data_IF_956158023500
#
_entry.id   IF_956158023500
#
_cell.length_a   1.000
_cell.length_b   1.000
_cell.length_c   1.000
_cell.angle_alpha   90.00
_cell.angle_beta   90.00
_cell.angle_gamma   90.00
#
_symmetry.space_group_name_H-M   'P 1'
#
loop_
_entity.id
_entity.type
_entity.pdbx_description
1 polymer ?
#
# COMPACT_ATOMS: atom_id res chain seq x y z
N UNK A 1 2.44 -3.11 -4.23
CA UNK A 1 2.18 -2.59 -3.64
C UNK A 1 3.15 -1.25 -3.26
N UNK A 2 2.75 -0.46 -2.66
CA UNK A 2 3.66 0.61 -2.16
C UNK A 2 3.90 0.60 -0.94
N UNK A 3 5.13 0.77 -0.39
CA UNK A 3 5.28 1.22 1.05
C UNK A 3 5.93 2.76 1.31
N UNK A 4 5.92 3.41 2.33
CA UNK A 4 6.57 4.55 3.03
C UNK A 4 7.79 3.87 3.87
N UNK A 5 9.06 4.20 3.38
CA UNK A 5 10.05 3.60 3.97
C UNK A 5 10.92 4.65 4.61
N UNK A 6 11.09 4.45 5.45
CA UNK A 6 12.18 5.20 6.71
C UNK A 6 12.89 4.56 7.38
N UNK A 7 14.38 5.23 7.25
CA UNK A 7 15.37 5.37 8.18
C UNK A 7 15.20 5.25 9.52
N UNK A 8 15.59 3.85 10.20
CA UNK A 8 15.59 3.99 11.38
C UNK A 8 16.04 4.86 12.48
N UNK A 9 16.85 5.81 12.29
CA UNK A 9 18.25 6.70 12.68
C UNK A 9 18.20 8.00 11.51
N UNK A 10 19.24 8.57 11.82
CA UNK A 10 19.88 9.40 11.13
C UNK A 10 21.44 9.44 10.76
N UNK A 11 21.23 7.47 11.16
CA UNK A 11 22.55 7.22 10.47
C UNK A 11 22.90 7.54 8.93
N UNK A 12 23.65 8.21 8.37
CA UNK A 12 23.77 8.31 7.22
C UNK A 12 23.90 6.75 6.61
N UNK A 13 24.23 5.75 7.05
CA UNK A 13 24.14 4.19 5.95
C UNK A 13 23.05 3.86 5.84
N UNK A 14 22.44 3.85 7.22
CA UNK A 14 20.69 3.64 7.27
C UNK A 14 19.93 4.20 6.05
N UNK A 15 20.26 5.75 5.77
CA UNK A 15 19.70 6.62 4.53
C UNK A 15 20.14 5.81 3.46
N UNK A 16 21.74 5.46 3.25
CA UNK A 16 21.96 4.90 2.14
C UNK A 16 21.35 3.63 1.67
N UNK A 17 20.83 3.08 2.91
CA UNK A 17 20.18 1.70 2.44
C UNK A 17 18.84 1.38 2.33
N UNK A 18 18.53 2.46 2.82
CA UNK A 18 16.82 3.08 2.42
C UNK A 18 16.80 3.08 0.88
N UNK A 19 17.93 3.97 0.43
CA UNK A 19 17.81 4.36 -0.61
C UNK A 19 17.45 3.18 -1.75
N UNK A 20 18.76 2.19 -1.62
CA UNK A 20 18.96 0.53 -2.20
C UNK A 20 17.63 0.15 -2.19
N UNK A 21 16.79 0.10 -1.37
CA UNK A 21 16.31 -1.00 -1.02
C UNK A 21 14.48 -0.10 -1.65
N UNK A 22 14.35 1.04 -1.58
CA UNK A 22 13.09 1.96 -2.29
C UNK A 22 13.69 1.60 -3.86
N UNK A 23 15.02 1.63 -4.45
CA UNK A 23 14.98 1.59 -5.61
C UNK A 23 14.37 0.03 -6.60
N UNK A 24 14.52 -1.10 -5.71
CA UNK A 24 14.55 -2.38 -6.19
C UNK A 24 13.24 -2.79 -5.97
N UNK A 25 12.61 -2.48 -4.67
CA UNK A 25 11.25 -2.64 -4.38
C UNK A 25 10.17 -2.10 -4.53
N UNK A 26 10.75 -0.86 -4.94
CA UNK A 26 9.41 0.38 -4.85
C UNK A 26 9.50 0.98 -6.34
N UNK A 27 10.43 1.60 -6.83
CA UNK A 27 10.67 2.50 -7.44
C UNK A 27 11.04 1.51 -9.45
N UNK A 28 11.58 0.36 -8.79
CA UNK A 28 12.17 -0.28 -10.52
C UNK A 28 10.95 -0.11 -11.30
N UNK A 29 9.79 -1.11 -11.00
CA UNK A 29 8.56 -1.45 -11.97
C UNK A 29 7.87 -0.05 -12.26
N UNK A 30 7.81 0.81 -11.84
CA UNK A 30 7.22 1.91 -11.61
C UNK A 30 8.09 3.21 -12.07
N UNK A 31 9.41 3.01 -12.36
CA UNK A 31 10.13 3.84 -13.14
C UNK A 31 10.16 3.19 -14.45
N UNK A 32 10.14 1.92 -14.73
CA UNK A 32 9.92 1.85 -16.35
C UNK A 32 8.61 2.15 -16.85
N UNK A 33 7.99 1.37 -16.26
CA UNK A 33 6.02 1.57 -16.70
C UNK A 33 5.88 3.09 -16.52
N UNK A 34 6.55 4.47 -15.68
CA UNK A 34 6.10 5.29 -16.06
C UNK A 34 6.89 5.95 -16.85
N UNK A 35 8.15 6.36 -16.99
CA UNK A 35 9.26 6.71 -17.80
C UNK A 35 9.51 5.92 -19.21
N UNK A 36 9.23 4.63 -19.42
CA UNK A 36 9.00 3.86 -20.65
C UNK A 36 11.22 3.45 -20.72
N UNK A 37 11.69 3.25 -19.84
CA UNK A 37 12.88 2.68 -19.72
C UNK A 37 13.58 2.58 -18.24
N UNK A 38 14.51 1.43 -18.29
CA UNK A 38 15.49 0.81 -17.53
C UNK A 38 15.70 2.10 -16.46
N UNK A 39 15.66 2.15 -15.35
CA UNK A 39 16.47 2.77 -14.13
C UNK A 39 17.95 2.47 -14.10
N UNK A 40 18.74 3.59 -14.18
CA UNK A 40 20.22 3.61 -14.06
C UNK A 40 21.05 2.73 -13.04
N UNK A 41 20.30 2.28 -11.83
CA UNK A 41 20.67 1.95 -10.56
C UNK A 41 20.04 -0.25 -11.16
N UNK A 42 19.52 -0.24 -12.25
CA UNK A 42 18.86 -1.61 -12.49
C UNK A 42 20.05 -2.72 -12.62
N UNK A 43 20.93 -1.97 -13.97
CA UNK A 43 22.15 -3.06 -14.54
C UNK A 43 23.09 -3.20 -13.99
N UNK A 44 23.53 -2.60 -12.93
CA UNK A 44 24.28 -2.68 -11.32
C UNK A 44 23.73 -3.84 -10.70
N UNK A 45 22.86 -3.51 -10.47
CA UNK A 45 21.95 -4.75 -9.23
C UNK A 45 21.52 -6.23 -10.24
N UNK A 46 21.34 -6.30 -11.34
CA UNK A 46 20.98 -7.57 -11.83
C UNK A 46 22.53 -8.13 -12.15
N UNK A 47 23.90 -7.16 -12.42
CA UNK A 47 25.25 -7.75 -12.36
C UNK A 47 25.52 -8.27 -11.17
N UNK A 48 25.76 -7.35 -9.77
CA UNK A 48 25.73 -8.07 -8.71
C UNK A 48 25.12 -9.89 -7.93
N UNK A 49 24.12 -9.79 -9.33
CA UNK A 49 23.42 -11.23 -8.73
C UNK A 49 23.44 -12.36 -10.38
N UNK A 50 24.62 -11.95 -10.81
CA UNK A 50 24.48 -13.03 -11.85
C UNK A 50 23.55 -12.96 -13.44
N UNK A 51 22.52 -11.95 -13.50
CA UNK A 51 21.56 -11.82 -13.78
C UNK A 51 21.30 -11.15 -15.28
N UNK A 52 21.49 -11.81 -16.49
CA UNK A 52 21.62 -10.40 -17.53
C UNK A 52 19.80 -10.49 -18.55
N UNK A 53 20.03 -9.62 -19.02
CA UNK A 53 18.89 -9.49 -19.26
C UNK A 53 19.01 -9.41 -20.44
N UNK A 54 18.20 -10.29 -21.85
CA UNK A 54 18.50 -9.84 -23.25
C UNK A 54 17.09 -9.03 -23.27
N UNK A 55 17.45 -7.81 -23.01
CA UNK A 55 16.75 -6.67 -23.69
C UNK A 55 17.11 -6.24 -25.48
N UNK A 56 16.09 -6.12 -26.17
CA UNK A 56 16.26 -6.07 -27.72
C UNK A 56 15.60 -4.01 -28.15
N UNK A 57 16.43 -3.76 -29.16
CA UNK A 57 15.95 -2.58 -29.27
C UNK A 57 14.30 -2.10 -29.46
N UNK A 58 13.72 -3.18 -29.93
CA UNK A 58 12.13 -3.52 -30.09
C UNK A 58 11.79 -3.18 -28.74
N UNK A 59 12.26 -3.82 -27.49
CA UNK A 59 11.85 -3.60 -26.43
C UNK A 59 11.61 -2.50 -25.39
N UNK A 60 12.69 -2.03 -25.60
CA UNK A 60 13.33 -0.41 -25.52
C UNK A 60 12.10 0.26 -26.13
N UNK A 61 11.82 0.56 -27.44
CA UNK A 61 10.76 0.89 -28.34
C UNK A 61 9.45 0.73 -27.18
N UNK A 62 9.14 -0.41 -27.68
CA UNK A 62 7.50 -0.82 -27.02
C UNK A 62 7.50 0.01 -25.81
N UNK A 63 8.38 0.01 -24.88
CA UNK A 63 8.43 0.82 -23.01
C UNK A 63 8.34 2.39 -23.36
N UNK A 64 9.30 2.44 -24.18
CA UNK A 64 9.27 4.40 -24.46
C UNK A 64 7.51 4.65 -24.85
N UNK A 65 7.53 4.03 -26.02
CA UNK A 65 6.14 3.83 -26.27
C UNK A 65 4.81 4.13 -25.36
N UNK A 66 4.78 2.96 -25.21
CA UNK A 66 3.71 2.80 -23.76
C UNK A 66 3.86 2.87 -22.66
N UNK A 67 4.31 4.22 -22.20
CA UNK A 67 4.05 4.76 -20.65
C UNK A 67 2.87 4.56 -19.94
N UNK A 68 2.73 4.15 -18.77
CA UNK A 68 0.84 4.60 -18.46
C UNK A 68 0.45 6.23 -18.27
N UNK A 69 -0.14 6.27 -18.35
CA UNK A 69 -1.43 7.53 -17.78
C UNK A 69 -1.58 8.23 -16.85
N UNK A 70 -1.18 6.90 -15.64
CA UNK A 70 -1.61 7.47 -14.38
C UNK A 70 -0.84 6.54 -12.92
N UNK A 71 -0.56 6.76 -12.16
CA UNK A 71 0.26 5.97 -11.23
C UNK A 71 -0.41 5.26 -9.98
N UNK A 72 -1.01 3.74 -10.22
CA UNK A 72 -1.76 3.49 -9.00
C UNK A 72 -0.89 2.48 -8.47
N UNK A 73 -1.03 2.54 -6.90
CA UNK A 73 -0.65 2.28 -5.85
C UNK A 73 -1.24 1.62 -5.19
N UNK A 74 -1.12 0.35 -4.37
CA UNK A 74 -1.82 -0.59 -2.81
C UNK A 74 -0.89 0.31 -1.80
N UNK A 75 -1.47 0.81 -0.93
CA UNK A 75 -1.13 0.88 0.57
C UNK A 75 -1.52 0.38 1.51
N UNK A 76 -0.75 -0.24 2.19
CA UNK A 76 -1.22 -0.99 3.70
C UNK A 76 -0.42 -0.71 4.95
N UNK A 77 1.11 -0.66 4.76
CA UNK A 77 1.69 -0.44 6.05
C UNK A 77 2.96 0.15 5.31
N UNK A 78 3.75 0.61 6.41
CA UNK A 78 5.32 1.36 6.22
C UNK A 78 6.52 0.52 6.39
N UNK A 79 7.38 0.43 5.97
CA UNK A 79 8.63 -0.54 6.41
C UNK A 79 9.43 0.54 7.36
N UNK A 80 10.11 -0.06 7.80
CA UNK A 80 11.65 0.79 8.17
C UNK A 80 13.24 -0.20 7.97
N UNK A 81 13.86 0.60 7.75
CA UNK A 81 15.34 0.02 7.09
C UNK A 81 16.48 0.67 8.01
N UNK A 82 17.16 -0.32 8.46
CA UNK A 82 18.54 -0.10 9.82
C UNK A 82 19.55 -1.26 8.67
N UNK A 83 20.84 -0.57 9.05
CA UNK A 83 22.40 -1.27 8.83
C UNK A 83 22.43 -2.45 9.88
N UNK A 84 21.55 -1.87 11.14
CA UNK A 84 21.43 -2.80 12.55
C UNK A 84 20.83 -3.71 12.49
N UNK A 85 21.06 -4.60 13.66
CA UNK A 85 19.80 -5.75 14.19
C UNK A 85 18.96 -4.80 15.11
N UNK A 86 17.64 -5.27 14.32
CA UNK A 86 16.82 -4.69 15.31
C UNK A 86 14.86 -5.63 14.99
N UNK A 87 14.40 -5.20 16.07
CA UNK A 87 13.45 -5.73 16.64
C UNK A 87 12.24 -6.07 14.95
N UNK A 88 12.03 -7.15 14.80
CA UNK A 88 10.82 -7.27 12.52
C UNK A 88 9.67 -7.13 13.96
N UNK A 89 8.50 -7.16 12.90
CA UNK A 89 7.26 -7.19 12.77
C UNK A 89 6.94 -8.67 12.93
N UNK A 90 5.93 -9.19 13.06
CA UNK A 90 5.27 -10.30 12.95
C UNK A 90 4.31 -10.41 11.51
N UNK A 91 4.95 -9.52 10.37
CA UNK A 91 4.03 -9.44 9.08
C UNK A 91 3.73 -11.03 8.60
N UNK A 92 2.89 -11.32 7.84
CA UNK A 92 3.36 -12.73 6.87
C UNK A 92 3.50 -12.67 5.48
N UNK A 93 2.58 -11.72 5.03
CA UNK A 93 3.89 -11.08 3.63
C UNK A 93 4.85 -10.15 3.82
N UNK A 94 4.91 -9.02 4.76
CA UNK A 94 5.75 -8.11 4.50
C UNK A 94 6.62 -8.73 6.32
N UNK A 95 8.13 -9.02 6.52
CA UNK A 95 8.58 -9.13 7.52
C UNK A 95 9.40 -7.54 7.33
N UNK A 96 9.12 -6.47 7.93
CA UNK A 96 9.71 -5.37 8.29
C UNK A 96 10.39 -4.89 9.27
N UNK A 97 11.47 -3.95 10.12
CA UNK A 97 11.83 -3.79 11.32
C UNK A 97 10.85 -2.38 12.03
N UNK A 98 10.38 -3.12 12.96
CA UNK A 98 9.38 -2.55 13.96
C UNK A 98 9.67 -1.08 13.82
N UNK A 99 8.72 0.04 13.56
CA UNK A 99 8.46 1.60 13.57
C UNK A 99 7.89 1.32 15.61
N UNK A 100 9.23 2.22 16.16
CA UNK A 100 8.27 2.19 17.29
C UNK A 100 7.09 3.61 17.42
N UNK A 101 6.97 4.21 16.72
CA UNK A 101 5.65 5.23 16.60
C UNK A 101 4.38 4.61 16.31
N UNK A 102 4.34 3.68 15.78
CA UNK A 102 3.07 3.14 14.95
C UNK A 102 2.82 1.63 15.43
N UNK A 103 1.36 1.45 15.83
CA UNK A 103 0.60 0.43 16.19
C UNK A 103 0.77 -0.59 14.63
N UNK A 104 0.91 -1.59 14.99
CA UNK A 104 0.31 -2.64 14.15
C UNK A 104 -0.64 -3.42 14.08
N UNK A 105 -1.52 -3.95 12.99
CA UNK A 105 -2.85 -4.82 13.47
C UNK A 105 -1.97 -6.09 14.03
N UNK A 106 -3.20 -7.03 14.20
CA UNK A 106 -2.60 -8.55 14.39
C UNK A 106 -1.97 -9.37 13.51
N UNK A 107 -1.75 -9.23 12.16
CA UNK A 107 -1.01 -9.66 11.01
C UNK A 107 0.60 -8.94 10.93
N UNK A 108 0.93 -7.88 12.32
CA UNK A 108 2.06 -7.08 12.25
C UNK A 108 2.21 -6.01 11.37
N UNK A 109 1.30 -5.73 10.48
CA UNK A 109 1.35 -4.69 9.57
C UNK A 109 0.77 -3.43 10.09
N UNK A 110 1.74 -2.40 10.14
CA UNK A 110 2.04 -1.02 11.08
C UNK A 110 1.45 -0.72 9.98
N UNK A 111 0.25 0.63 11.27
CA UNK A 111 -0.94 1.34 10.58
C UNK A 111 -0.38 3.18 10.79
N UNK A 112 0.20 2.94 9.50
CA UNK A 112 0.45 4.56 9.01
C UNK A 112 -0.42 5.36 7.72
N UNK A 113 -1.30 6.07 8.43
CA UNK A 113 -1.89 7.03 7.25
C UNK A 113 -0.92 7.86 6.97
N UNK A 114 0.23 8.81 7.90
CA UNK A 114 0.36 9.88 7.24
C UNK A 114 1.95 9.05 6.53
N UNK A 115 2.18 8.12 6.16
CA UNK A 115 2.70 7.24 5.52
C UNK A 115 2.13 7.43 3.82
N UNK A 116 0.58 7.13 3.80
CA UNK A 116 0.22 7.21 3.04
C UNK A 116 0.55 8.25 2.02
N UNK A 117 0.08 9.63 3.08
CA UNK A 117 0.15 11.21 2.02
C UNK A 117 2.13 11.28 1.65
N UNK A 118 2.75 10.71 2.54
CA UNK A 118 4.08 10.50 2.12
C UNK A 118 4.45 10.26 0.52
N UNK A 119 3.84 8.82 0.46
CA UNK A 119 4.08 8.24 -0.35
C UNK A 119 3.55 8.55 -1.81
N UNK A 120 2.65 9.40 -1.68
CA UNK A 120 1.30 9.88 -3.07
C UNK A 120 2.05 11.33 -3.10
N UNK A 121 2.61 12.02 -2.14
CA UNK A 121 3.73 13.14 -2.52
C UNK A 121 4.94 12.54 -3.63
N UNK A 122 5.63 11.69 -2.58
CA UNK A 122 7.24 10.76 -3.48
C UNK A 122 6.41 10.59 -4.85
N UNK A 123 5.20 9.39 -5.21
CA UNK A 123 5.08 9.09 -6.41
C UNK A 123 4.48 10.56 -7.34
N UNK A 124 3.69 11.23 -6.99
CA UNK A 124 3.63 12.49 -7.84
C UNK A 124 5.13 13.67 -8.27
N UNK A 125 5.78 13.53 -7.20
CA UNK A 125 7.01 14.20 -7.40
C UNK A 125 8.12 13.50 -8.35
N UNK A 126 7.97 12.03 -8.39
CA UNK A 126 9.02 11.43 -9.69
C UNK A 126 8.67 11.05 -10.77
N UNK A 127 6.95 11.23 -10.65
CA UNK A 127 6.51 10.93 -12.11
C UNK A 127 5.55 11.93 -12.82
N UNK A 128 5.49 12.83 -11.96
CA UNK A 128 4.47 14.23 -12.89
C UNK A 128 2.63 13.98 -13.06
N UNK A 129 2.68 12.57 -12.76
CA UNK A 129 1.39 11.82 -12.92
C UNK A 129 0.13 11.74 -12.52
N UNK A 130 -1.14 11.69 -12.65
CA UNK A 130 -2.01 11.54 -11.93
C UNK A 130 -2.15 10.34 -10.86
N UNK A 131 -2.36 10.17 -9.71
CA UNK A 131 -1.97 8.79 -8.94
C UNK A 131 -3.58 8.47 -8.28
N UNK A 132 -3.63 7.18 -8.28
CA UNK A 132 -4.53 6.52 -7.55
C UNK A 132 -4.44 5.33 -6.62
N UNK A 133 -5.17 5.67 -5.55
CA UNK A 133 -4.89 4.76 -4.63
C UNK A 133 -5.89 2.85 -4.80
N UNK A 134 -5.31 2.51 -5.24
CA UNK A 134 -5.84 1.00 -5.44
C UNK A 134 -6.49 0.46 -4.41
N UNK A 135 -5.39 0.36 -3.74
CA UNK A 135 -6.25 -0.43 -2.56
C UNK A 135 -5.88 0.19 -1.13
N UNK A 136 -6.36 0.15 -0.24
CA UNK A 136 -6.67 0.24 0.95
C UNK A 136 -7.36 -0.08 2.26
N UNK A 137 -6.77 -1.21 3.14
CA UNK A 137 -7.84 -1.65 3.99
C UNK A 137 -6.42 -2.31 5.09
N UNK A 138 -7.77 -2.32 6.16
CA UNK A 138 -7.33 -2.89 7.56
C UNK A 138 -7.60 -4.78 7.76
N UNK A 139 -7.24 -5.63 7.77
CA UNK A 139 -6.95 -7.25 7.63
C UNK A 139 -6.91 -7.19 9.03
N UNK A 140 -8.71 -7.13 10.25
CA UNK A 140 -8.55 -7.22 11.64
C UNK A 140 -9.40 -8.74 11.91
N UNK A 141 -9.31 -9.12 12.91
CA UNK A 141 -9.92 -10.33 13.31
C UNK A 141 -11.14 -10.04 14.42
N UNK A 142 -12.12 -9.79 13.89
CA UNK A 142 -13.43 -9.60 13.75
C UNK A 142 -14.59 -10.73 13.83
N UNK A 143 -15.19 -10.80 14.53
CA UNK A 143 -16.95 -11.94 14.74
C UNK A 143 -17.95 -10.91 14.94
N UNK A 144 -17.84 -9.81 15.08
CA UNK A 144 -18.90 -8.99 15.36
C UNK A 144 -19.10 -8.08 13.89
N UNK A 145 -20.81 -7.53 14.28
CA UNK A 145 -20.98 -6.35 13.19
C UNK A 145 -20.17 -4.88 13.74
N UNK A 146 -19.97 -4.69 15.00
CA UNK A 146 -19.30 -3.68 15.87
C UNK A 146 -17.93 -3.37 15.24
N UNK A 147 -17.20 -2.59 14.58
CA UNK A 147 -16.14 -2.14 14.52
C UNK A 147 -15.71 -0.63 13.51
N UNK A 148 -16.06 -0.37 14.82
CA UNK A 148 -15.32 1.28 15.02
C UNK A 148 -14.09 1.81 14.87
N UNK A 149 -12.93 0.51 15.19
CA UNK A 149 -11.72 0.71 15.22
C UNK A 149 -11.61 0.56 13.75
N UNK A 150 -12.04 0.19 12.34
CA UNK A 150 -12.13 -0.07 11.24
C UNK A 150 -12.71 1.40 10.56
N UNK A 151 -13.71 1.90 11.48
CA UNK A 151 -14.09 3.33 10.82
C UNK A 151 -12.78 4.26 11.18
N UNK A 152 -12.52 4.45 12.38
CA UNK A 152 -11.02 5.20 13.06
C UNK A 152 -10.26 4.71 11.86
N UNK A 153 -9.46 3.97 11.35
CA UNK A 153 -8.56 3.32 10.30
C UNK A 153 -8.98 4.26 9.19
N UNK A 154 -9.96 3.94 8.36
CA UNK A 154 -10.58 4.64 7.49
C UNK A 154 -10.53 6.15 7.61
N UNK A 155 -11.45 6.50 8.47
CA UNK A 155 -11.06 7.90 8.43
C UNK A 155 -9.65 8.58 8.85
N UNK A 156 -8.50 8.50 9.02
CA UNK A 156 -7.12 8.24 9.40
C UNK A 156 -7.01 8.27 8.19
N UNK A 157 -7.07 7.45 7.03
CA UNK A 157 -6.17 7.00 5.83
C UNK A 157 -6.61 8.16 5.35
N UNK A 158 -8.24 8.29 4.72
CA UNK A 158 -8.91 9.37 4.12
C UNK A 158 -8.54 10.65 4.73
N UNK A 159 -8.62 10.99 5.90
CA UNK A 159 -7.83 12.72 5.93
C UNK A 159 -6.61 12.28 5.17
N UNK A 160 -5.69 11.84 5.30
CA UNK A 160 -4.16 11.94 4.86
C UNK A 160 -4.43 11.69 3.29
N UNK A 161 -5.09 11.43 3.04
CA UNK A 161 -5.46 11.17 1.28
C UNK A 161 -6.26 12.45 0.54
N UNK A 162 -6.76 13.21 1.57
CA UNK A 162 -7.77 14.17 1.42
C UNK A 162 -6.32 15.40 1.60
N UNK A 163 -5.69 16.03 2.44
CA UNK A 163 -4.63 16.36 2.56
C UNK A 163 -3.71 16.74 1.72
N UNK A 164 -3.31 14.98 1.15
CA UNK A 164 -2.24 15.39 -0.07
C UNK A 164 -2.91 15.86 -1.24
N UNK A 165 -4.08 15.62 -1.37
CA UNK A 165 -4.81 16.29 -2.57
C UNK A 165 -5.05 17.99 -2.64
N UNK A 166 -5.34 18.34 -0.95
CA UNK A 166 -5.20 19.66 -0.62
C UNK A 166 -3.27 20.25 -1.06
N UNK A 167 -3.08 19.39 -0.77
CA UNK A 167 -1.10 19.63 -1.03
C UNK A 167 -1.32 19.57 -2.29
N UNK A 168 -1.52 19.95 -3.71
CA UNK A 168 -1.63 19.36 -4.97
C UNK A 168 -1.73 18.41 -5.42
N UNK A 169 -1.41 17.12 -4.64
CA UNK A 169 -1.67 15.85 -5.54
C UNK A 169 -2.29 15.83 -6.27
N UNK A 170 -2.36 15.10 -7.44
CA UNK A 170 -3.38 14.88 -8.49
C UNK A 170 -3.89 13.75 -8.18
N UNK A 171 -4.74 13.20 -6.94
CA UNK A 171 -5.37 11.97 -6.43
C UNK A 171 -6.65 11.87 -7.11
N UNK A 172 -6.47 10.75 -8.14
CA UNK A 172 -7.93 10.95 -8.50
C UNK A 172 -9.32 9.84 -8.59
N UNK A 173 -8.72 8.85 -7.37
CA UNK A 173 -9.46 8.04 -6.68
C UNK A 173 -8.90 7.20 -5.67
N UNK A 174 -9.41 6.70 -4.72
CA UNK A 174 -9.04 6.08 -3.55
C UNK A 174 -9.89 5.10 -3.40
N UNK A 175 -9.35 3.45 -3.39
CA UNK A 175 -10.27 2.18 -3.55
C UNK A 175 -10.19 1.42 -2.26
N UNK A 176 -11.08 1.25 -1.78
CA UNK A 176 -10.98 0.46 0.02
C UNK A 176 -11.12 -1.07 -0.73
N UNK A 177 -10.22 -1.39 0.19
CA UNK A 177 -9.87 -3.19 -0.14
C UNK A 177 -10.93 -4.01 0.63
N UNK A 178 -11.85 -4.96 -0.13
CA UNK A 178 -12.44 -5.83 0.58
C UNK A 178 -13.71 -5.23 1.14
N UNK A 179 -14.87 -4.65 0.18
CA UNK A 179 -15.99 -4.45 0.75
C UNK A 179 -16.58 -5.29 1.59
N UNK A 180 -16.65 -6.47 0.83
CA UNK A 180 -17.36 -8.29 1.44
C UNK A 180 -16.55 -8.75 2.08
N UNK A 181 -16.23 -9.41 3.21
CA UNK A 181 -15.28 -10.35 3.57
C UNK A 181 -14.88 -11.17 3.23
N UNK A 182 -13.45 -11.48 2.78
CA UNK A 182 -13.21 -12.52 1.69
C UNK A 182 -11.87 -13.18 2.32
N UNK A 183 -11.60 -14.51 1.75
CA UNK A 183 -10.39 -15.29 2.15
C UNK A 183 -9.38 -14.42 1.95
N UNK A 184 -8.30 -14.35 2.87
CA UNK A 184 -7.16 -12.92 2.89
C UNK A 184 -6.24 -13.40 1.61
N UNK A 185 -5.68 -13.17 0.49
CA UNK A 185 -5.02 -13.56 0.29
C UNK A 185 -3.71 -13.76 0.27
N UNK A 186 -3.11 -13.49 1.18
CA UNK A 186 -1.78 -13.40 1.95
C UNK A 186 -1.37 -14.54 2.60
N UNK A 187 -2.77 -14.58 3.65
CA UNK A 187 -2.09 -15.55 4.40
C UNK A 187 -3.22 -16.91 4.22
N UNK A 188 -4.26 -16.65 3.63
CA UNK A 188 -5.66 -17.96 2.85
C UNK A 188 -6.63 -18.26 3.99
N UNK A 189 -6.25 -17.10 4.87
CA UNK A 189 -7.34 -16.88 6.27
C UNK A 189 -8.67 -16.29 5.69
N UNK A 190 -9.61 -16.69 6.55
CA UNK A 190 -10.92 -16.38 5.94
C UNK A 190 -10.95 -15.65 7.52
N UNK A 191 -10.43 -15.29 8.43
CA UNK A 191 -10.38 -14.91 9.73
C UNK A 191 -10.04 -13.30 9.87
N UNK A 192 -8.93 -13.02 8.82
CA UNK A 192 -8.13 -11.58 8.34
C UNK A 192 -9.00 -11.36 7.36
N UNK A 193 -9.74 -10.63 8.08
CA UNK A 193 -11.25 -9.77 7.63
C UNK A 193 -11.00 -7.96 7.45
N UNK A 194 -11.31 -8.14 6.10
CA UNK A 194 -11.13 -6.34 5.48
C UNK A 194 -12.65 -5.77 5.51
N UNK A 195 -13.65 -6.43 5.11
CA UNK A 195 -14.69 -6.10 4.64
C UNK A 195 -15.57 -5.34 5.31
N UNK A 196 -16.69 -4.46 4.82
CA UNK A 196 -17.50 -3.06 5.52
C UNK A 196 -18.69 -4.39 5.98
N UNK A 197 -18.85 -5.44 5.44
CA UNK A 197 -19.46 -6.24 5.21
C UNK A 197 -19.01 -7.95 5.77
N UNK A 198 -19.75 -8.31 7.03
CA UNK A 198 -19.40 -9.60 7.88
C UNK A 198 -19.66 -10.72 6.88
N UNK A 199 -18.97 -11.59 6.26
CA UNK A 199 -19.75 -13.53 6.25
C UNK A 199 -19.43 -14.26 7.19
N UNK A 200 -20.81 -14.75 7.70
CA UNK A 200 -20.71 -15.91 8.25
C UNK A 200 -19.86 -17.00 7.97
N UNK A 201 -18.39 -17.28 7.99
CA UNK A 201 -17.30 -18.12 7.52
C UNK A 201 -16.22 -18.23 8.45
N UNK A 202 -15.72 -19.40 8.42
CA UNK A 202 -14.64 -19.96 9.17
C UNK A 202 -13.55 -20.41 7.98
N UNK A 203 -12.54 -20.19 8.63
CA UNK A 203 -10.95 -20.84 7.71
C UNK A 203 -10.80 -21.84 7.43
N UNK A 204 -12.03 -22.85 7.72
CA UNK A 204 -12.06 -24.08 7.09
C UNK A 204 -13.85 -24.54 6.74
N UNK A 205 -14.27 -23.43 6.38
CA UNK A 205 -15.30 -23.48 5.17
C UNK A 205 -16.89 -23.74 6.18
N UNK A 206 -16.74 -23.91 7.11
CA UNK A 206 -17.70 -23.70 8.53
C UNK A 206 -18.48 -22.06 8.56
N UNK A 207 -19.83 -22.63 8.44
CA UNK A 207 -20.61 -21.13 8.52
C UNK A 207 -21.75 -21.14 7.83
N UNK A 208 -23.17 -20.05 7.91
CA UNK A 208 -23.68 -20.23 7.30
C UNK A 208 -23.91 -19.12 6.06
N UNK A 209 -22.67 -18.91 5.63
CA UNK A 209 -22.28 -17.85 4.59
C UNK A 209 -23.55 -16.77 4.09
N UNK A 210 -24.10 -15.98 5.80
CA UNK A 210 -24.94 -14.93 5.63
C UNK A 210 -23.87 -13.83 6.01
N UNK A 211 -24.46 -12.97 4.99
CA UNK A 211 -23.33 -11.64 5.13
C UNK A 211 -24.40 -10.84 6.50
N UNK A 212 -24.01 -9.82 7.07
CA UNK A 212 -24.33 -8.83 7.64
C UNK A 212 -23.74 -7.42 8.00
N UNK A 213 -24.40 -6.19 7.67
CA UNK A 213 -23.52 -5.15 7.40
C UNK A 213 -23.10 -4.92 9.06
N UNK A 214 -21.80 -4.25 8.64
CA UNK A 214 -21.24 -4.12 9.92
C UNK A 214 -20.94 -2.32 9.93
N UNK A 215 -21.37 -1.67 11.21
CA UNK A 215 -21.58 -0.06 11.63
C UNK A 215 -20.26 0.40 10.81
N UNK A 216 -18.89 -0.04 10.01
CA UNK A 216 -18.36 0.99 9.45
C UNK A 216 -19.01 0.73 7.71
N UNK A 217 -19.98 -0.65 7.39
CA UNK A 217 -20.76 -0.20 6.23
C UNK A 217 -21.84 0.77 5.99
N UNK A 218 -22.09 1.17 7.17
CA UNK A 218 -23.11 2.49 7.18
C UNK A 218 -22.67 3.55 7.05
N UNK A 219 -21.57 3.97 7.97
CA UNK A 219 -20.56 5.33 8.21
C UNK A 219 -19.73 5.16 6.85
N UNK A 220 -19.42 4.51 6.12
CA UNK A 220 -18.60 4.00 4.93
C UNK A 220 -19.64 4.67 3.80
N UNK A 221 -20.50 4.14 4.04
CA UNK A 221 -21.81 5.13 3.05
C UNK A 221 -22.32 6.28 2.86
N UNK A 222 -22.81 6.72 4.34
CA UNK A 222 -22.24 8.34 3.98
C UNK A 222 -21.13 8.69 3.75
N UNK A 223 -20.16 8.33 4.26
CA UNK A 223 -19.27 9.28 3.92
C UNK A 223 -19.06 9.43 2.02
N UNK A 224 -19.22 8.12 1.37
CA UNK A 224 -18.57 8.01 0.02
C UNK A 224 -20.29 9.38 -0.59
N UNK A 225 -21.15 9.70 0.44
CA UNK A 225 -22.44 9.65 -0.15
C UNK A 225 -22.27 11.45 0.02
N UNK A 226 -21.72 11.72 0.85
CA UNK A 226 -20.62 13.50 1.22
C UNK A 226 -19.41 13.76 0.53
N UNK A 227 -18.70 12.92 -0.02
CA UNK A 227 -17.57 13.43 -0.53
C UNK A 227 -17.69 12.78 -1.94
N UNK A 228 -18.89 13.11 -2.72
CA UNK A 228 -18.82 13.40 -4.17
C UNK A 228 -17.89 14.31 -4.72
N UNK A 229 -16.77 14.12 -5.22
CA UNK A 229 -15.49 14.66 -5.52
C UNK A 229 -16.62 15.66 -6.63
N UNK A 230 -17.17 16.80 -6.53
CA UNK A 230 -17.72 17.31 -7.51
C UNK A 230 -16.20 18.21 -8.26
N UNK A 231 -16.27 17.03 -9.60
CA UNK A 231 -15.11 17.74 -10.40
C UNK A 231 -15.76 18.63 -11.14
N UNK A 232 -14.81 19.58 -10.87
CA UNK A 232 -14.69 20.91 -11.63
C UNK A 232 -14.25 20.52 -13.24
#
# INVERSE_FOLDING_TARGET
ACFCYYPLTSNPEDNLKLLFEEQMNQWYCMDILSKGEYPYYSSKFFESKNITLNITDEDKKVLKENTCDFVSISFYTSSVITVDEAEKTAGNLVVSTKNPYLKASEWGWQIDPVGLRTSLHRVYERYGKPVIVSENGLGAKDFQVHDSYRIDYMKAYYEQAQLAFLDGVPLEAFIAWGIIDIVSAGSCEMDKRYGVIYVDADNYGNGSYKRYKKDSFYWYKEFIQRYKFEGK
#
